data_IF_798500551781
#
_entry.id   IF_798500551781
#
_cell.length_a   1.000
_cell.length_b   1.000
_cell.length_c   1.000
_cell.angle_alpha   90.00
_cell.angle_beta   90.00
_cell.angle_gamma   90.00
#
_symmetry.space_group_name_H-M   'P 1'
#
loop_
_entity.id
_entity.type
_entity.pdbx_description
1 polymer ?
#
# COMPACT_ATOMS: atom_id res chain seq x y z
N UNK A 1 29.92 -60.57 30.09
CA UNK A 1 28.89 -60.20 28.50
C UNK A 1 28.37 -58.98 29.22
N UNK A 2 28.90 -58.11 28.54
CA UNK A 2 27.61 -56.57 29.18
C UNK A 2 26.84 -56.41 27.82
N UNK A 3 25.73 -55.90 28.60
CA UNK A 3 24.67 -55.37 28.24
C UNK A 3 24.59 -54.23 27.91
N UNK A 4 24.53 -53.99 26.50
CA UNK A 4 24.42 -52.70 25.60
C UNK A 4 23.31 -51.77 25.88
N UNK A 5 22.86 -50.80 26.87
CA UNK A 5 22.46 -49.99 27.10
C UNK A 5 21.75 -49.08 25.91
N UNK A 6 21.12 -49.05 25.41
CA UNK A 6 20.31 -47.92 24.39
C UNK A 6 20.21 -46.58 24.97
N UNK A 7 21.16 -45.48 24.10
CA UNK A 7 20.73 -43.77 24.56
C UNK A 7 19.36 -43.66 24.05
N UNK A 8 18.75 -42.93 24.91
CA UNK A 8 17.52 -42.46 24.47
C UNK A 8 17.64 -40.80 23.83
N UNK A 9 17.48 -40.05 22.93
CA UNK A 9 17.34 -39.26 22.42
C UNK A 9 16.39 -38.21 23.00
N UNK A 10 16.97 -37.34 23.07
CA UNK A 10 15.82 -36.19 23.41
C UNK A 10 14.94 -35.36 22.25
N UNK A 11 13.97 -35.56 22.73
CA UNK A 11 12.90 -34.61 22.08
C UNK A 11 13.56 -33.30 21.56
N UNK A 12 13.21 -33.38 20.28
CA UNK A 12 13.40 -32.45 19.16
C UNK A 12 12.49 -31.13 19.95
N UNK A 13 12.35 -30.30 20.48
CA UNK A 13 11.52 -28.90 20.26
C UNK A 13 10.76 -28.37 19.32
N UNK A 14 9.32 -28.17 19.11
CA UNK A 14 8.87 -27.74 18.36
C UNK A 14 9.13 -26.28 17.96
N UNK A 15 10.29 -25.97 16.86
CA UNK A 15 10.14 -24.40 16.52
C UNK A 15 9.04 -23.89 17.06
N UNK A 16 9.41 -22.28 17.82
CA UNK A 16 7.98 -21.64 18.02
C UNK A 16 7.57 -20.66 16.92
N UNK A 17 8.01 -20.90 15.77
CA UNK A 17 8.04 -19.27 14.90
C UNK A 17 6.84 -20.07 13.42
N UNK A 18 6.25 -20.82 14.03
CA UNK A 18 4.84 -21.08 13.06
C UNK A 18 3.55 -20.00 13.28
N UNK A 19 3.49 -18.52 13.56
CA UNK A 19 2.33 -18.07 13.61
C UNK A 19 1.21 -18.09 13.04
N UNK A 20 0.27 -18.82 13.32
CA UNK A 20 -0.81 -19.34 12.60
C UNK A 20 -1.22 -17.84 11.90
N UNK A 21 -1.23 -18.01 10.43
CA UNK A 21 -1.94 -16.57 9.61
C UNK A 21 -3.20 -16.72 9.96
N UNK A 22 -3.77 -15.95 10.35
CA UNK A 22 -4.92 -15.60 10.89
C UNK A 22 -5.56 -15.47 9.24
N UNK A 23 -6.96 -16.38 8.91
CA UNK A 23 -7.71 -15.74 7.90
C UNK A 23 -8.47 -14.58 8.29
N UNK A 24 -8.21 -13.92 6.86
CA UNK A 24 -9.01 -12.12 7.44
C UNK A 24 -10.62 -12.65 6.34
N UNK A 25 -11.44 -12.00 7.22
CA UNK A 25 -13.08 -12.47 6.58
C UNK A 25 -13.18 -11.20 5.81
N UNK A 26 -12.84 -11.26 4.37
CA UNK A 26 -13.70 -10.03 3.76
C UNK A 26 -14.80 -10.32 3.82
N UNK A 27 -15.34 -9.05 3.75
CA UNK A 27 -16.85 -9.19 3.03
C UNK A 27 -16.75 -9.12 1.54
N UNK A 28 -17.17 -9.24 0.77
CA UNK A 28 -17.14 -9.16 -1.03
C UNK A 28 -17.04 -7.58 -1.26
N UNK A 29 -17.25 -6.78 -0.91
CA UNK A 29 -16.92 -5.25 -1.11
C UNK A 29 -15.62 -5.06 -0.92
N UNK A 30 -14.97 -5.50 0.53
CA UNK A 30 -13.67 -5.05 0.92
C UNK A 30 -12.70 -5.97 0.25
N UNK A 31 -13.17 -7.09 -0.48
CA UNK A 31 -12.20 -8.35 -1.20
C UNK A 31 -11.96 -6.88 -2.70
N UNK A 32 -13.02 -6.45 -3.07
CA UNK A 32 -12.80 -5.80 -4.25
C UNK A 32 -11.98 -4.37 -3.45
N UNK A 33 -11.77 -3.76 -2.86
CA UNK A 33 -11.41 -2.76 -2.04
C UNK A 33 -9.66 -2.99 -2.38
N UNK A 34 -9.42 -4.36 -2.26
CA UNK A 34 -8.07 -4.99 -1.99
C UNK A 34 -7.16 -5.58 -2.90
N UNK A 35 -8.42 -5.67 -4.21
CA UNK A 35 -7.93 -6.54 -5.35
C UNK A 35 -6.65 -6.34 -5.82
N UNK A 36 -6.80 -4.83 -5.87
CA UNK A 36 -5.65 -4.07 -7.31
C UNK A 36 -4.05 -4.79 -6.28
N UNK A 37 -3.89 -4.44 -4.98
CA UNK A 37 -2.87 -5.22 -3.93
C UNK A 37 -2.96 -6.34 -4.29
N UNK A 38 -3.86 -7.42 -3.84
CA UNK A 38 -4.02 -8.90 -4.13
C UNK A 38 -3.77 -9.47 -5.52
N UNK A 39 -4.08 -8.47 -6.59
CA UNK A 39 -3.56 -8.80 -7.96
C UNK A 39 -2.18 -8.97 -8.22
N UNK A 40 -1.01 -8.14 -7.77
CA UNK A 40 0.49 -8.35 -7.73
C UNK A 40 0.71 -8.49 -6.52
N UNK A 41 0.21 -9.07 -5.10
CA UNK A 41 1.08 -9.46 -4.07
C UNK A 41 -0.18 -10.62 -3.31
N UNK A 42 -0.26 -11.77 -4.25
CA UNK A 42 -1.25 -12.45 -3.61
C UNK A 42 -1.05 -13.00 -2.24
N UNK A 43 -2.17 -13.38 -1.18
CA UNK A 43 -1.67 -13.15 0.08
C UNK A 43 -1.61 -12.15 0.60
N UNK A 44 -0.95 -11.45 0.74
CA UNK A 44 -0.67 -10.08 1.33
C UNK A 44 -1.75 -9.63 2.67
N UNK A 45 -3.02 -9.60 2.18
CA UNK A 45 -4.18 -9.22 3.33
C UNK A 45 -4.08 -10.39 4.39
N UNK A 46 -3.78 -11.19 4.26
CA UNK A 46 -3.64 -12.64 4.91
C UNK A 46 -2.42 -12.52 5.78
N UNK A 47 -1.29 -12.46 4.87
CA UNK A 47 0.04 -12.17 5.64
C UNK A 47 0.11 -11.36 6.54
N UNK A 48 0.14 -10.51 6.16
CA UNK A 48 0.00 -8.70 7.15
C UNK A 48 -0.76 -8.62 8.11
N UNK A 49 -1.46 -9.13 8.68
CA UNK A 49 -2.19 -8.76 10.03
C UNK A 49 -3.38 -7.34 9.92
N UNK A 50 -3.94 -7.84 8.58
CA UNK A 50 -4.44 -6.52 7.86
C UNK A 50 -5.57 -6.36 8.87
N UNK A 51 -5.90 -4.81 9.27
CA UNK A 51 -6.84 -4.48 10.22
C UNK A 51 -7.91 -3.42 9.75
N UNK A 52 -9.30 -3.58 9.87
CA UNK A 52 -9.98 -2.42 8.56
C UNK A 52 -10.06 -1.56 10.51
N UNK A 53 -10.29 -0.12 9.83
CA UNK A 53 -10.06 0.97 10.75
C UNK A 53 -10.97 1.95 10.82
N UNK A 54 -11.81 2.33 11.71
CA UNK A 54 -12.38 3.81 11.35
C UNK A 54 -11.24 4.52 11.52
N UNK A 55 -11.50 6.47 10.33
CA UNK A 55 -10.71 7.56 10.68
C UNK A 55 -10.39 7.83 11.58
N UNK A 56 -11.50 7.68 12.47
CA UNK A 56 -10.49 8.19 14.27
C UNK A 56 -9.79 7.31 14.94
N UNK A 57 -9.63 6.39 14.78
CA UNK A 57 -8.28 5.25 14.91
C UNK A 57 -7.47 5.70 14.24
N UNK A 58 -6.82 5.97 13.05
CA UNK A 58 -5.00 6.44 12.32
C UNK A 58 -4.95 7.17 13.75
N UNK A 59 -3.82 6.79 13.76
CA UNK A 59 -2.15 8.09 14.59
C UNK A 59 -2.83 9.28 13.83
N UNK A 60 -2.28 10.38 14.45
CA UNK A 60 -2.88 11.95 13.55
C UNK A 60 -1.39 11.98 12.75
N UNK A 61 -0.27 11.37 12.73
CA UNK A 61 0.32 11.73 10.75
C UNK A 61 -0.38 10.46 9.83
N UNK A 62 -0.27 9.54 9.96
CA UNK A 62 -1.50 8.58 9.05
C UNK A 62 -2.52 9.37 9.05
N UNK A 63 -3.22 9.79 9.71
CA UNK A 63 -4.73 10.53 9.47
C UNK A 63 -4.68 12.00 8.93
N UNK A 64 -3.50 12.56 8.67
CA UNK A 64 -3.62 14.13 7.74
C UNK A 64 -3.20 13.25 6.65
N UNK A 65 -2.42 12.35 6.26
CA UNK A 65 -2.26 11.82 5.17
C UNK A 65 -3.30 10.97 4.19
N UNK A 66 -3.83 10.71 5.28
CA UNK A 66 -5.05 8.84 4.41
C UNK A 66 -6.60 9.49 4.65
N UNK A 67 -6.80 10.66 5.62
CA UNK A 67 -8.43 10.59 6.03
C UNK A 67 -8.57 12.14 5.53
N UNK A 68 -8.64 12.00 4.10
CA UNK A 68 -8.95 13.03 2.91
C UNK A 68 -9.54 13.29 1.79
N UNK A 69 -10.01 13.92 1.23
CA UNK A 69 -10.79 13.69 -0.44
C UNK A 69 -9.56 14.25 -1.28
N UNK A 70 -8.80 14.96 -1.35
CA UNK A 70 -7.19 15.28 -2.32
C UNK A 70 -6.84 13.88 -2.73
N UNK A 71 -5.78 14.31 -3.73
CA UNK A 71 -5.05 13.70 -4.40
C UNK A 71 -3.84 13.27 -3.03
N UNK A 72 -3.15 11.93 -3.28
CA UNK A 72 -2.31 11.36 -2.19
C UNK A 72 -0.79 12.39 -2.72
N UNK A 73 -0.86 12.26 -4.23
CA UNK A 73 0.56 12.88 -4.43
C UNK A 73 0.77 14.25 -4.16
N UNK A 74 0.04 15.08 -4.33
CA UNK A 74 0.23 16.99 -3.73
C UNK A 74 0.39 16.66 -1.99
N UNK A 75 -0.45 15.55 -1.61
CA UNK A 75 -0.65 15.63 -0.25
C UNK A 75 0.63 15.52 0.50
N UNK A 76 1.53 14.44 -0.60
CA UNK A 76 2.99 13.80 0.05
C UNK A 76 3.60 14.99 0.28
N UNK A 77 3.60 15.85 -1.40
CA UNK A 77 4.68 16.83 -1.50
C UNK A 77 4.50 17.57 -0.67
N UNK A 78 3.95 18.43 0.03
CA UNK A 78 3.12 19.08 1.52
C UNK A 78 3.48 18.45 2.65
N UNK A 79 3.47 17.53 2.81
CA UNK A 79 3.79 16.73 3.82
C UNK A 79 5.23 16.88 4.14
N UNK A 80 6.24 16.00 3.50
CA UNK A 80 7.68 16.22 2.98
C UNK A 80 8.15 17.35 2.36
N UNK A 81 7.23 18.39 2.04
CA UNK A 81 7.96 19.69 1.55
C UNK A 81 9.06 19.56 0.30
N UNK A 82 8.81 18.58 -0.09
CA UNK A 82 9.70 17.80 -1.85
C UNK A 82 8.73 17.49 -2.30
N UNK A 83 9.38 17.12 -3.63
CA UNK A 83 9.04 16.59 -4.90
C UNK A 83 8.95 15.00 -4.80
N UNK A 84 7.92 14.25 -5.27
CA UNK A 84 7.45 13.22 -5.02
C UNK A 84 7.59 12.30 -6.45
N UNK A 85 8.55 11.22 -6.30
CA UNK A 85 9.18 10.66 -7.60
C UNK A 85 8.55 9.21 -7.63
N UNK A 86 8.05 8.69 -8.79
CA UNK A 86 7.54 7.05 -8.75
C UNK A 86 8.28 6.35 -9.47
N UNK A 87 8.38 5.15 -8.76
CA UNK A 87 9.24 4.07 -8.93
C UNK A 87 8.35 3.03 -9.58
N UNK A 88 8.35 2.45 -10.81
CA UNK A 88 6.85 1.45 -11.17
C UNK A 88 7.86 0.12 -11.18
N UNK A 89 7.55 -1.16 -10.00
CA UNK A 89 7.54 -2.41 -9.65
C UNK A 89 7.26 -2.93 -10.74
N UNK A 90 6.07 -2.60 -11.29
CA UNK A 90 5.09 -3.99 -11.96
C UNK A 90 4.17 -2.63 -12.70
N UNK A 91 4.00 -3.21 -14.12
CA UNK A 91 2.97 -2.91 -14.98
C UNK A 91 2.32 -3.77 -16.17
N UNK A 92 1.31 -3.70 -16.02
CA UNK A 92 0.36 -4.35 -16.86
C UNK A 92 -0.68 -3.86 -17.39
N UNK A 93 -0.72 -3.99 -18.63
CA UNK A 93 -2.36 -3.31 -19.72
C UNK A 93 -3.06 -4.85 -20.38
N UNK A 94 -4.41 -4.60 -19.71
CA UNK A 94 -5.17 -5.08 -20.79
C UNK A 94 -5.94 -4.79 -21.15
N UNK A 95 -6.16 -4.76 -22.70
CA UNK A 95 -7.25 -3.61 -22.96
C UNK A 95 -7.41 -2.03 -22.77
N UNK A 96 -8.55 -1.39 -21.91
CA UNK A 96 -8.38 -0.35 -21.89
C UNK A 96 -8.16 -0.63 -19.88
N UNK A 97 -7.52 -1.46 -19.44
CA UNK A 97 -7.04 -1.49 -17.70
C UNK A 97 -5.78 -1.49 -17.82
N UNK A 98 -5.13 -0.99 -17.19
CA UNK A 98 -3.47 -0.33 -16.71
C UNK A 98 -3.57 -0.83 -14.87
N UNK A 99 -2.78 -1.42 -14.76
CA UNK A 99 -2.71 -1.93 -13.67
C UNK A 99 -1.28 -1.46 -12.96
N UNK A 100 -0.84 -1.24 -12.15
CA UNK A 100 0.88 -0.91 -11.45
C UNK A 100 0.92 -1.00 -10.10
N UNK A 101 1.92 -2.03 -9.63
CA UNK A 101 2.20 -1.64 -8.27
C UNK A 101 3.18 -0.69 -8.38
N UNK A 102 3.47 0.34 -7.22
CA UNK A 102 4.54 1.38 -7.56
C UNK A 102 4.89 1.90 -6.22
N UNK A 103 5.93 2.39 -6.18
CA UNK A 103 6.70 3.03 -5.03
C UNK A 103 6.65 4.60 -4.97
N UNK A 104 6.11 5.47 -4.17
CA UNK A 104 6.62 7.04 -4.34
C UNK A 104 7.83 7.18 -3.22
N UNK A 105 8.84 8.24 -3.78
CA UNK A 105 9.92 8.36 -2.99
C UNK A 105 9.98 9.70 -2.78
N UNK A 106 10.45 10.29 -1.59
CA UNK A 106 10.67 11.65 -1.64
C UNK A 106 11.89 11.92 -2.65
N UNK A 107 12.06 12.92 -3.57
CA UNK A 107 12.64 13.57 -4.36
C UNK A 107 14.51 13.45 -3.62
N UNK A 108 14.40 13.89 -2.68
CA UNK A 108 15.78 14.23 -1.86
C UNK A 108 16.29 13.32 -1.09
N UNK A 109 15.79 12.71 -0.59
CA UNK A 109 16.24 11.71 0.19
C UNK A 109 16.68 10.25 -0.62
N UNK A 110 15.55 10.25 -1.48
CA UNK A 110 14.73 8.83 -2.07
C UNK A 110 14.63 8.17 -0.91
N UNK A 111 14.08 8.21 0.09
CA UNK A 111 12.93 7.40 1.07
C UNK A 111 11.46 7.07 0.28
N UNK A 112 11.03 5.68 0.59
CA UNK A 112 9.56 5.80 0.32
C UNK A 112 9.20 6.27 1.02
N UNK A 113 8.18 7.17 0.29
CA UNK A 113 6.82 7.46 1.16
C UNK A 113 5.16 6.66 0.80
N UNK A 114 5.22 6.34 0.31
CA UNK A 114 3.99 5.44 -0.02
C UNK A 114 3.98 4.39 -0.71
N UNK A 115 3.49 2.77 -0.53
CA UNK A 115 3.16 2.18 -1.69
C UNK A 115 1.92 2.14 -2.17
N UNK A 116 2.12 1.70 -3.68
CA UNK A 116 0.50 2.37 -4.22
C UNK A 116 0.19 0.90 -5.32
N UNK A 117 -1.15 -0.03 -5.08
CA UNK A 117 -1.44 -0.70 -6.24
C UNK A 117 -2.71 -0.30 -6.72
N UNK A 118 -2.57 0.09 -8.03
CA UNK A 118 -3.91 0.65 -8.73
C UNK A 118 -3.89 0.07 -9.93
N UNK A 119 -5.16 0.04 -10.38
CA UNK A 119 -5.62 -0.28 -11.50
C UNK A 119 -6.37 1.20 -11.99
N UNK A 120 -6.49 1.59 -13.35
CA UNK A 120 -6.50 2.42 -13.82
C UNK A 120 -7.11 2.34 -15.65
N UNK A 121 -9.00 2.44 -15.18
CA UNK A 121 -9.76 2.16 -16.22
C UNK A 121 -9.37 3.36 -17.22
N UNK A 122 -8.60 3.61 -18.60
CA UNK A 122 -8.39 4.28 -19.60
C UNK A 122 -9.72 4.48 -20.45
N UNK A 123 -10.44 4.13 -20.48
CA UNK A 123 -11.56 4.64 -21.30
C UNK A 123 -12.29 5.76 -20.57
N UNK A 124 -12.72 6.81 -21.69
CA UNK A 124 -13.02 7.80 -21.27
C UNK A 124 -12.21 9.42 -20.88
N UNK A 125 -10.85 8.61 -21.23
CA UNK A 125 -9.87 9.89 -20.65
C UNK A 125 -9.39 10.27 -22.17
N UNK A 126 -9.11 11.73 -21.97
CA UNK A 126 -8.53 11.90 -23.87
C UNK A 126 -7.20 11.44 -24.11
N UNK A 127 -6.82 11.37 -25.16
CA UNK A 127 -5.96 10.84 -25.80
C UNK A 127 -5.13 11.22 -25.61
N UNK A 128 -4.81 12.45 -24.69
CA UNK A 128 -3.22 13.27 -24.83
C UNK A 128 -3.23 12.28 -23.05
N UNK A 129 -4.26 12.79 -22.11
CA UNK A 129 -4.24 12.33 -21.15
C UNK A 129 -3.79 10.31 -20.66
N UNK A 130 -4.26 9.92 -21.72
CA UNK A 130 -4.37 8.48 -21.55
C UNK A 130 -2.92 8.06 -21.63
N UNK A 131 -2.12 8.85 -23.08
CA UNK A 131 -1.00 8.36 -23.57
C UNK A 131 0.34 9.00 -22.11
N UNK A 132 -0.19 10.47 -21.26
CA UNK A 132 0.85 10.24 -20.23
C UNK A 132 0.42 9.18 -19.09
N UNK A 133 -0.79 8.25 -18.76
CA UNK A 133 -0.94 7.72 -18.01
C UNK A 133 -0.29 6.41 -18.48
N UNK A 134 -0.42 6.37 -19.66
CA UNK A 134 0.26 4.75 -20.26
C UNK A 134 1.75 4.68 -20.19
N UNK A 135 2.21 5.80 -20.16
CA UNK A 135 3.91 6.25 -19.78
C UNK A 135 4.23 5.82 -18.62
N UNK A 136 3.28 6.19 -17.72
CA UNK A 136 4.09 5.84 -16.42
C UNK A 136 5.00 6.23 -15.90
N UNK A 137 5.60 7.42 -15.86
CA UNK A 137 6.65 8.11 -16.12
C UNK A 137 6.41 9.32 -14.23
N UNK A 138 5.16 9.62 -14.18
CA UNK A 138 4.44 10.61 -13.09
C UNK A 138 3.83 9.65 -12.33
N UNK A 139 3.40 10.40 -10.88
CA UNK A 139 2.32 9.48 -10.49
C UNK A 139 0.93 10.67 -10.76
N UNK A 140 -0.12 9.44 -10.64
CA UNK A 140 -1.31 9.33 -11.35
C UNK A 140 -1.74 10.76 -11.04
N UNK A 141 -1.87 11.19 -9.89
CA UNK A 141 -2.20 12.25 -8.98
C UNK A 141 -1.68 13.90 -10.03
N UNK A 142 -0.44 13.43 -9.81
CA UNK A 142 0.70 14.46 -10.96
C UNK A 142 -0.06 14.91 -12.02
N UNK A 143 -0.45 14.05 -12.89
CA UNK A 143 -0.95 13.74 -14.51
C UNK A 143 -2.46 14.68 -14.04
N UNK A 144 -3.16 13.80 -13.45
CA UNK A 144 -4.12 14.56 -13.15
C UNK A 144 -4.55 16.12 -13.16
N UNK A 145 -3.38 16.49 -12.43
CA UNK A 145 -3.88 17.59 -11.63
C UNK A 145 -2.64 18.52 -13.15
N UNK A 146 -1.64 18.23 -13.55
CA UNK A 146 -0.95 18.58 -14.31
C UNK A 146 -1.52 19.22 -15.60
N UNK A 147 -2.94 18.18 -16.14
CA UNK A 147 -3.62 18.25 -17.12
C UNK A 147 -4.93 18.80 -17.09
N UNK A 148 -5.33 19.10 -15.96
CA UNK A 148 -6.52 19.47 -15.56
C UNK A 148 -7.04 18.69 -15.52
N UNK A 149 -7.46 17.68 -15.01
CA UNK A 149 -8.61 16.49 -15.22
C UNK A 149 -9.28 16.74 -14.40
N UNK A 150 -10.42 16.92 -14.66
CA UNK A 150 -11.73 17.20 -13.27
C UNK A 150 -11.98 15.57 -12.93
N UNK A 151 -11.85 15.81 -11.52
CA UNK A 151 -12.28 14.38 -10.77
C UNK A 151 -12.31 14.47 -9.48
N UNK A 152 -12.61 13.71 -8.54
CA UNK A 152 -13.45 13.69 -7.31
C UNK A 152 -12.47 12.63 -6.27
N UNK A 153 -12.04 12.38 -5.58
CA UNK A 153 -11.14 11.33 -4.91
C UNK A 153 -11.89 10.72 -3.85
N UNK A 154 -11.88 9.12 -2.98
CA UNK A 154 -13.20 9.05 -2.30
C UNK A 154 -12.93 7.88 -1.77
N UNK A 155 -12.17 8.10 -0.28
CA UNK A 155 -11.44 7.26 0.28
C UNK A 155 -12.82 6.14 0.68
N UNK A 156 -12.47 4.53 0.43
CA UNK A 156 -13.70 3.68 0.69
C UNK A 156 -13.35 3.45 2.16
N UNK A 157 -11.92 2.71 2.83
CA UNK A 157 -11.94 2.33 3.99
C UNK A 157 -10.22 2.03 4.54
N UNK A 158 -9.70 2.32 5.71
CA UNK A 158 -8.76 2.65 6.14
C UNK A 158 -8.37 1.11 6.73
N UNK A 159 -7.10 1.07 6.95
CA UNK A 159 -6.52 0.02 7.53
C UNK A 159 -4.98 0.06 8.58
N UNK A 160 -4.80 -0.79 8.91
CA UNK A 160 -3.25 -1.30 9.17
C UNK A 160 -2.90 -2.27 9.02
N UNK A 161 -1.61 -2.52 8.75
CA UNK A 161 -0.67 -4.05 8.26
C UNK A 161 0.79 -4.15 8.93
N UNK A 162 1.06 -5.00 9.12
CA UNK A 162 2.26 -5.16 9.01
C UNK A 162 3.48 -4.37 8.38
N UNK A 163 4.33 -3.44 8.97
CA UNK A 163 5.59 -2.99 8.51
C UNK A 163 6.51 -3.98 7.92
N UNK A 164 6.50 -4.89 8.63
CA UNK A 164 7.76 -6.09 8.09
C UNK A 164 7.00 -6.21 7.30
N UNK A 165 5.91 -6.94 6.45
CA UNK A 165 5.23 -7.82 5.66
C UNK A 165 5.53 -6.86 4.71
N UNK A 166 5.33 -5.73 4.99
CA UNK A 166 5.49 -4.32 3.46
C UNK A 166 6.76 -4.03 3.30
N UNK A 167 7.74 -4.28 4.08
CA UNK A 167 9.32 -4.15 3.95
C UNK A 167 9.70 -5.59 3.14
N UNK A 168 9.17 -6.53 3.80
CA UNK A 168 9.88 -8.08 2.86
C UNK A 168 9.26 -8.13 1.13
N UNK A 169 7.64 -7.21 1.60
CA UNK A 169 6.89 -8.13 0.10
C UNK A 169 7.21 -7.10 -1.07
N UNK A 170 7.38 -5.33 -0.31
CA UNK A 170 7.77 -3.92 -1.02
C UNK A 170 9.03 -3.50 -1.12
N UNK A 171 9.94 -3.98 0.05
CA UNK A 171 11.12 -3.72 -0.15
C UNK A 171 11.02 -2.03 0.49
N UNK A 172 12.39 -1.03 -0.15
CA UNK A 172 11.99 0.19 0.10
C UNK A 172 12.50 1.15 1.81
N UNK A 173 12.52 0.07 2.83
CA UNK A 173 12.90 0.34 4.03
C UNK A 173 12.80 -0.68 4.77
N UNK A 174 14.12 -0.31 6.04
CA UNK A 174 14.39 -1.28 7.03
C UNK A 174 13.78 -1.36 8.21
N UNK A 175 13.78 -2.01 9.03
CA UNK A 175 12.95 -2.05 10.54
C UNK A 175 14.32 -1.75 11.37
N UNK A 176 14.10 -1.09 12.33
CA UNK A 176 14.96 -1.50 13.48
C UNK A 176 14.83 -3.14 13.73
N UNK A 177 16.53 -3.55 14.31
CA UNK A 177 16.54 -5.01 15.05
C UNK A 177 16.21 -4.71 16.39
N UNK A 178 15.53 -5.62 17.01
CA UNK A 178 14.96 -5.85 18.29
C UNK A 178 13.86 -4.90 18.78
N UNK A 179 13.13 -4.40 18.19
CA UNK A 179 12.13 -3.52 17.80
C UNK A 179 10.98 -4.54 17.90
N UNK A 180 9.61 -4.01 18.59
CA UNK A 180 8.60 -4.53 17.94
C UNK A 180 8.14 -3.71 16.71
N UNK A 181 7.71 -4.99 15.17
CA UNK A 181 7.88 -3.93 13.99
C UNK A 181 6.48 -3.20 14.50
N UNK A 182 6.71 -2.03 13.57
CA UNK A 182 5.35 -1.11 14.07
C UNK A 182 4.84 -1.53 13.10
N UNK A 183 3.04 -0.79 13.08
CA UNK A 183 2.19 -0.53 11.81
C UNK A 183 2.45 0.22 11.07
N UNK A 184 1.73 -0.05 9.96
CA UNK A 184 1.93 0.80 8.74
C UNK A 184 0.35 0.68 8.57
N UNK A 185 0.05 2.03 7.78
CA UNK A 185 -1.45 2.78 7.59
C UNK A 185 -1.55 2.39 6.28
N UNK A 186 -2.71 2.78 5.23
CA UNK A 186 -3.33 2.82 4.92
C UNK A 186 -5.25 3.15 4.13
N UNK A 187 -5.13 3.56 3.05
CA UNK A 187 -6.43 2.91 2.45
C UNK A 187 -6.78 2.99 1.17
N UNK A 188 -7.77 2.09 1.34
CA UNK A 188 -8.50 2.03 -0.58
C UNK A 188 -8.95 3.12 -1.04
N UNK A 189 -8.80 3.58 -1.85
CA UNK A 189 -9.47 4.59 -2.45
C UNK A 189 -10.00 4.47 -4.20
N UNK A 190 -11.21 5.29 -4.17
CA UNK A 190 -11.51 5.66 -5.76
C UNK A 190 -11.37 6.83 -6.09
N UNK A 191 -10.86 7.24 -7.24
CA UNK A 191 -10.97 8.14 -8.18
C UNK A 191 -12.17 7.71 -9.47
N UNK A 192 -12.78 9.65 -9.91
CA UNK A 192 -14.04 9.16 -10.13
C UNK A 192 -13.98 10.61 -11.17
N UNK A 193 -14.65 10.14 -12.26
CA UNK A 193 -14.96 11.09 -13.60
C UNK A 193 -15.81 12.15 -12.67
N UNK A 194 -15.89 13.10 -13.55
CA UNK A 194 -16.95 14.42 -13.10
C UNK A 194 -18.64 13.76 -13.48
N UNK A 195 -18.76 12.66 -14.06
CA UNK A 195 -19.97 11.97 -14.33
C UNK A 195 -20.45 10.82 -13.07
N UNK A 196 -19.42 11.00 -12.00
CA UNK A 196 -19.22 9.53 -11.06
C UNK A 196 -18.68 8.22 -11.06
N UNK A 197 -18.46 8.03 -12.53
CA UNK A 197 -17.56 6.46 -12.94
C UNK A 197 -16.68 6.50 -12.33
N UNK A 198 -16.36 5.57 -11.52
CA UNK A 198 -15.00 5.07 -11.65
C UNK A 198 -13.65 4.64 -12.38
N UNK A 199 -12.48 5.28 -12.35
CA UNK A 199 -11.54 4.83 -13.10
C UNK A 199 -10.47 4.60 -12.83
N UNK A 200 -10.26 4.85 -11.20
CA UNK A 200 -8.98 4.50 -11.12
C UNK A 200 -9.68 3.89 -9.18
N UNK A 201 -9.29 2.68 -8.89
CA UNK A 201 -9.44 1.66 -7.72
C UNK A 201 -7.80 1.42 -7.41
N UNK A 202 -7.31 2.23 -6.07
CA UNK A 202 -6.21 2.48 -5.44
C UNK A 202 -6.52 1.77 -4.07
N UNK A 203 -5.03 0.84 -3.71
CA UNK A 203 -4.85 0.63 -2.20
C UNK A 203 -3.37 1.17 -1.75
N UNK A 204 -3.29 2.17 -0.70
CA UNK A 204 -2.24 3.06 -0.68
C UNK A 204 -1.72 2.70 0.69
N UNK A 205 -0.47 2.95 0.86
CA UNK A 205 0.16 1.75 2.06
C UNK A 205 1.35 2.80 2.65
N UNK A 206 1.39 3.50 3.68
CA UNK A 206 2.13 4.76 4.32
C UNK A 206 3.26 3.72 4.53
N UNK A 207 4.97 4.05 4.73
CA UNK A 207 5.62 3.52 5.50
C UNK A 207 5.66 3.95 7.15
N UNK A 208 6.10 3.10 8.03
CA UNK A 208 6.30 3.63 9.53
C UNK A 208 6.31 5.10 9.29
N UNK A 209 5.73 6.16 10.11
CA UNK A 209 6.59 7.28 9.82
C UNK A 209 7.07 7.44 11.50
N UNK A 210 7.84 8.18 11.26
CA UNK A 210 8.40 8.35 12.68
C UNK A 210 6.97 9.16 13.73
N UNK A 211 7.15 8.10 15.03
CA UNK A 211 6.21 9.10 16.21
C UNK A 211 6.60 10.64 16.36
N UNK A 212 5.58 11.37 15.95
CA UNK A 212 5.54 12.94 16.24
C UNK A 212 5.83 13.07 17.78
N UNK A 213 7.27 13.71 17.84
CA UNK A 213 8.14 14.45 19.11
C UNK A 213 7.15 15.62 19.56
N UNK A 214 6.01 15.28 20.62
CA UNK A 214 4.95 15.78 21.33
C UNK A 214 6.01 17.44 21.95
N UNK A 215 6.04 18.20 20.92
CA UNK A 215 6.85 19.02 21.29
C UNK A 215 5.82 20.28 22.38
#
# INVERSE_FOLDING_TARGET
>A
MPSHAAADSPDADPDPATTAVGTVDLTPRQAQWVEPLEHFLPGFVAESGWQWLDPGQLPPAPRRLLAHDDDMTPTLEQFHRAAIDLEVRELEQQDDLLSRLVILHEHRAGQPVEFGAIWIHLAGFDPAVRRAIEQATEPLGGILGRMQVPHSSHPRAFFSCSAAVVARRLGGFELMPGQPAPASYGRCNELRHADGRVFAEIVEILPPLPAESTR
#
